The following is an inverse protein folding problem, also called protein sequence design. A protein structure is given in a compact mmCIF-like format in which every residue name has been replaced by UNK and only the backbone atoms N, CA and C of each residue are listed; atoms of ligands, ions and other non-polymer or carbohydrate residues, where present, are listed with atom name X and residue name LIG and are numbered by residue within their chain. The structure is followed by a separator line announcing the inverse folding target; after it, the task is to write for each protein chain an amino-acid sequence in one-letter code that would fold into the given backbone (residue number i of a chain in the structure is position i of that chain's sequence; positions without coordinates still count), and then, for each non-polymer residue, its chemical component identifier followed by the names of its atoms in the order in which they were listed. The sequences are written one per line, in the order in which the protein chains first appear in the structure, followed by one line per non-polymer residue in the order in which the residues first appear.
data_IF_872143447551
#
_entry.id   IF_872143447551
#
_cell.length_a   1.000
_cell.length_b   1.000
_cell.length_c   1.000
_cell.angle_alpha   90.00
_cell.angle_beta   90.00
_cell.angle_gamma   90.00
#
_symmetry.space_group_name_H-M   'P 1'
#
loop_
_entity.id
_entity.type
_entity.pdbx_description
1 polymer ?
#
# COMPACT_ATOMS: atom_id res chain seq x y z
N UNK A 1 -2.56 -5.99 10.43
CA UNK A 1 -1.86 -6.56 9.30
C UNK A 1 -2.62 -6.74 8.31
N UNK A 2 -2.36 -7.30 7.14
CA UNK A 2 -3.18 -8.26 6.18
C UNK A 2 -2.24 -9.60 6.47
N UNK A 3 -2.90 -10.46 6.53
CA UNK A 3 -2.78 -11.74 6.52
C UNK A 3 -2.46 -12.58 5.27
N UNK A 4 -4.05 -12.50 4.56
CA UNK A 4 -4.18 -13.20 3.25
C UNK A 4 -5.25 -11.91 2.25
N UNK A 5 -4.29 -12.00 0.74
CA UNK A 5 -5.12 -11.93 0.07
C UNK A 5 -6.05 -12.96 -0.96
N UNK A 6 -7.01 -12.96 -1.48
CA UNK A 6 -7.27 -14.04 -2.45
C UNK A 6 -8.06 -12.83 -3.52
N UNK A 7 -7.81 -13.74 -4.81
CA UNK A 7 -8.09 -12.96 -5.82
C UNK A 7 -9.03 -14.07 -7.24
N UNK A 8 -10.47 -13.70 -7.49
CA UNK A 8 -10.95 -14.79 -8.37
C UNK A 8 -11.17 -14.07 -9.46
N UNK A 9 -10.99 -14.32 -10.69
CA UNK A 9 -11.70 -14.01 -11.82
C UNK A 9 -11.35 -12.64 -12.45
N UNK A 10 -9.63 -11.99 -11.42
CA UNK A 10 -9.62 -10.97 -11.43
C UNK A 10 -8.42 -10.47 -12.42
N UNK A 11 -8.78 -9.54 -13.05
CA UNK A 11 -7.55 -9.53 -14.59
C UNK A 11 -6.99 -10.60 -15.15
N UNK A 12 -5.62 -10.66 -14.98
CA UNK A 12 -4.56 -11.59 -15.10
C UNK A 12 -5.36 -13.07 -14.28
N UNK A 13 -5.72 -12.94 -13.19
CA UNK A 13 -5.97 -14.14 -12.75
C UNK A 13 -7.26 -14.66 -12.38
N UNK A 14 -7.37 -15.74 -13.47
CA UNK A 14 -8.63 -16.82 -14.27
C UNK A 14 -9.47 -17.78 -13.11
N UNK A 15 -8.83 -18.39 -12.16
CA UNK A 15 -8.66 -19.15 -11.09
C UNK A 15 -8.24 -18.64 -9.36
N UNK A 16 -9.12 -19.33 -8.76
CA UNK A 16 -8.85 -18.39 -7.10
C UNK A 16 -7.31 -18.55 -6.59
N UNK A 17 -6.86 -17.00 -6.49
CA UNK A 17 -5.08 -17.13 -5.95
C UNK A 17 -5.71 -16.56 -5.04
N UNK A 18 -4.52 -17.26 -3.76
CA UNK A 18 -4.36 -16.65 -2.30
C UNK A 18 -2.77 -16.52 -2.41
N UNK A 19 -2.72 -15.43 -1.75
CA UNK A 19 -1.35 -14.69 -1.85
C UNK A 19 -1.35 -15.11 0.36
N UNK A 20 -0.62 -15.49 0.81
CA UNK A 20 -0.65 -15.82 2.32
C UNK A 20 0.48 -15.01 3.12
N UNK A 21 0.50 -14.40 3.77
CA UNK A 21 1.62 -13.60 4.42
C UNK A 21 2.23 -13.88 5.47
N UNK A 22 1.41 -15.41 6.78
CA UNK A 22 2.26 -15.62 7.28
C UNK A 22 3.46 -16.42 7.82
N UNK A 23 4.15 -16.38 8.36
CA UNK A 23 5.49 -16.76 8.20
C UNK A 23 5.64 -18.15 8.23
N UNK A 24 6.47 -18.46 7.15
CA UNK A 24 6.89 -20.06 7.78
C UNK A 24 8.02 -20.58 8.48
N UNK A 25 8.78 -22.12 8.42
CA UNK A 25 9.62 -22.17 9.64
C UNK A 25 10.38 -21.58 8.99
N UNK A 26 11.28 -20.85 8.61
CA UNK A 26 12.30 -20.38 8.28
C UNK A 26 13.31 -19.30 9.30
N UNK A 27 14.04 -19.49 9.83
CA UNK A 27 14.81 -18.74 11.12
C UNK A 27 15.62 -17.70 10.85
N UNK A 28 15.58 -17.72 9.72
CA UNK A 28 16.87 -16.33 9.48
C UNK A 28 15.90 -15.25 9.03
N UNK A 29 16.70 -13.72 9.21
CA UNK A 29 15.93 -12.34 8.86
C UNK A 29 14.77 -12.37 9.88
N UNK A 30 14.92 -13.09 11.40
CA UNK A 30 13.50 -12.57 12.50
C UNK A 30 12.94 -11.21 12.51
N UNK A 31 13.74 -10.05 12.17
CA UNK A 31 13.53 -8.93 11.93
C UNK A 31 12.25 -8.46 11.06
N UNK A 32 12.30 -9.71 9.53
CA UNK A 32 11.66 -9.32 8.70
C UNK A 32 10.03 -9.83 9.17
N UNK A 33 9.87 -10.21 10.74
CA UNK A 33 8.46 -10.75 10.84
C UNK A 33 8.03 -9.85 11.63
N UNK A 34 6.89 -9.81 12.40
CA UNK A 34 6.23 -8.53 13.37
C UNK A 34 6.01 -9.57 14.34
N UNK A 35 5.46 -9.61 15.61
CA UNK A 35 5.45 -9.95 16.94
C UNK A 35 4.78 -10.93 16.60
N UNK A 36 3.48 -10.96 15.86
CA UNK A 36 2.02 -11.38 15.75
C UNK A 36 2.19 -12.69 14.70
N UNK A 37 3.77 -12.71 14.07
CA UNK A 37 3.91 -14.12 13.21
C UNK A 37 3.95 -13.76 11.84
N UNK A 38 3.02 -12.21 11.41
CA UNK A 38 3.00 -11.94 10.33
C UNK A 38 4.04 -11.30 9.37
N UNK A 39 4.56 -11.91 7.98
CA UNK A 39 5.49 -11.04 7.52
C UNK A 39 5.51 -9.42 6.97
N UNK A 40 6.63 -8.40 7.25
CA UNK A 40 6.46 -7.14 7.20
C UNK A 40 6.62 -6.69 5.78
N UNK A 41 6.70 -7.65 4.80
CA UNK A 41 6.50 -7.53 3.84
C UNK A 41 6.48 -8.47 2.47
N UNK A 42 6.50 -8.60 1.64
CA UNK A 42 6.72 -9.34 0.45
C UNK A 42 6.81 -8.61 -0.94
N UNK A 43 8.26 -9.55 -2.00
CA UNK A 43 7.92 -9.42 -3.48
C UNK A 43 7.42 -10.22 -3.85
N UNK A 44 6.49 -9.78 -5.27
CA UNK A 44 6.30 -10.29 -6.45
C UNK A 44 7.56 -10.32 -7.64
N UNK A 45 7.93 -11.56 -8.02
CA UNK A 45 8.90 -11.49 -9.21
C UNK A 45 7.68 -12.17 -10.67
N UNK A 46 8.89 -11.52 -11.86
CA UNK A 46 8.55 -12.55 -12.83
C UNK A 46 8.56 -11.85 -14.02
N UNK A 47 8.39 -12.52 -15.04
CA UNK A 47 8.16 -11.78 -16.03
C UNK A 47 7.57 -10.93 -16.59
N UNK A 48 7.82 -9.91 -17.44
CA UNK A 48 6.61 -8.89 -18.06
C UNK A 48 4.99 -9.57 -17.76
N UNK A 49 3.86 -9.08 -17.98
CA UNK A 49 2.80 -9.20 -17.76
C UNK A 49 2.17 -10.81 -17.50
N UNK A 50 3.17 -11.16 -16.07
CA UNK A 50 2.72 -12.31 -15.56
C UNK A 50 1.78 -12.08 -14.57
N UNK A 51 1.16 -10.93 -14.37
CA UNK A 51 0.16 -10.28 -13.00
C UNK A 51 0.49 -9.55 -11.57
N UNK A 52 2.04 -10.21 -12.13
CA UNK A 52 2.47 -8.86 -10.26
C UNK A 52 1.91 -7.85 -10.23
N UNK A 53 1.71 -6.63 -10.50
CA UNK A 53 0.92 -5.45 -10.37
C UNK A 53 -0.60 -5.85 -10.29
N UNK A 54 -1.02 -6.94 -10.27
CA UNK A 54 -2.65 -7.04 -10.42
C UNK A 54 -2.89 -7.71 -9.17
N UNK A 55 -1.27 -8.42 -8.53
CA UNK A 55 -1.81 -8.24 -6.52
C UNK A 55 -1.66 -7.18 -6.14
N UNK A 56 -0.76 -6.40 -6.25
CA UNK A 56 -0.91 -4.65 -6.09
C UNK A 56 -2.12 -4.11 -6.10
N UNK A 57 -2.93 -4.04 -7.18
CA UNK A 57 -4.05 -3.38 -7.43
C UNK A 57 -5.27 -4.14 -6.55
N UNK A 58 -4.92 -5.53 -6.18
CA UNK A 58 -5.98 -6.22 -5.73
C UNK A 58 -5.93 -5.99 -4.75
N UNK A 59 -4.81 -5.35 -3.75
CA UNK A 59 -4.85 -4.57 -2.13
C UNK A 59 -5.02 -3.09 -2.44
N UNK A 60 -4.94 -2.40 -3.28
CA UNK A 60 -5.17 -0.98 -3.82
C UNK A 60 -6.49 -0.94 -4.08
N UNK A 61 -7.00 -1.81 -4.81
CA UNK A 61 -8.62 -1.77 -4.63
C UNK A 61 -9.46 -1.37 -3.42
N UNK A 62 -8.84 -1.74 -2.48
CA UNK A 62 -9.94 -2.24 -1.55
C UNK A 62 -9.79 -0.67 -1.09
N UNK A 63 -9.01 -0.44 -0.76
CA UNK A 63 -8.49 1.27 -0.22
C UNK A 63 -8.88 2.10 -1.23
N UNK A 64 -8.86 1.98 -2.67
CA UNK A 64 -9.35 2.82 -3.54
C UNK A 64 -11.29 2.31 -3.64
N UNK A 65 -12.01 1.70 -3.35
CA UNK A 65 -13.47 1.60 -3.32
C UNK A 65 -13.93 1.89 -1.37
N UNK A 66 -13.28 1.92 -0.44
CA UNK A 66 -13.30 2.39 0.88
C UNK A 66 -12.99 4.12 0.87
N UNK A 67 -12.36 4.39 0.07
CA UNK A 67 -11.98 6.00 0.69
C UNK A 67 -11.40 6.50 -0.61
N UNK A 68 -11.74 6.39 -1.86
CA UNK A 68 -12.00 7.13 -3.11
C UNK A 68 -13.53 6.61 -3.79
N UNK A 69 -13.49 7.41 -4.52
CA UNK A 69 -14.79 7.26 -5.42
C UNK A 69 -14.27 6.90 -6.53
N UNK A 70 -14.51 5.28 -6.57
CA UNK A 70 -13.79 4.44 -7.97
C UNK A 70 -15.10 3.01 -8.25
N UNK A 71 -15.72 3.18 -9.55
CA UNK A 71 -16.67 2.52 -9.72
C UNK A 71 -16.34 0.92 -9.91
N UNK A 72 -17.24 0.30 -8.77
CA UNK A 72 -17.12 -1.79 -8.98
C UNK A 72 -17.15 -2.25 -9.59
N UNK A 73 -18.40 -1.65 -10.74
CA UNK A 73 -18.64 -2.40 -11.77
C UNK A 73 -18.35 -1.86 -12.86
N UNK A 74 -16.82 -1.70 -12.67
CA UNK A 74 -16.34 -1.63 -14.09
C UNK A 74 -15.80 -3.30 -14.72
N UNK A 75 -16.38 -3.30 -15.91
CA UNK A 75 -15.79 -4.83 -16.51
C UNK A 75 -14.14 -5.08 -17.03
N UNK A 76 -13.55 -3.89 -16.58
CA UNK A 76 -12.09 -3.93 -16.68
C UNK A 76 -11.04 -4.71 -15.25
N UNK A 77 -12.27 -4.70 -14.35
CA UNK A 77 -11.90 -5.61 -13.59
C UNK A 77 -11.89 -7.16 -13.83
N UNK A 78 -12.62 -8.03 -14.51
CA UNK A 78 -13.12 -8.98 -15.17
C UNK A 78 -11.54 -9.51 -15.44
N UNK A 79 -11.56 -10.78 -15.18
CA UNK A 79 -10.54 -11.75 -16.08
C UNK A 79 -10.88 -11.70 -17.66
N UNK A 80 -10.43 -11.28 -18.30
CA UNK A 80 -10.14 -11.52 -19.85
C UNK A 80 -10.61 -13.12 -20.30
N UNK A 81 -9.80 -14.20 -19.68
CA UNK A 81 -9.80 -15.13 -19.70
C UNK A 81 -10.64 -16.13 -19.10
N UNK A 82 -11.45 -15.62 -17.96
CA UNK A 82 -12.03 -15.98 -17.06
C UNK A 82 -13.66 -16.85 -17.53
N UNK A 83 -14.28 -17.45 -16.80
CA UNK A 83 -15.80 -17.67 -17.33
C UNK A 83 -17.03 -17.48 -16.50
N UNK A 84 -17.29 -15.89 -16.90
CA UNK A 84 -18.84 -15.42 -16.03
C UNK A 84 -18.85 -13.82 -15.61
N UNK A 85 -19.51 -13.18 -15.16
CA UNK A 85 -19.69 -11.86 -15.38
C UNK A 85 -19.23 -11.27 -13.85
N UNK A 86 -18.43 -12.44 -12.98
CA UNK A 86 -18.23 -11.90 -11.41
C UNK A 86 -16.79 -11.97 -11.45
N UNK A 87 -16.27 -11.18 -10.70
CA UNK A 87 -14.87 -11.13 -10.14
C UNK A 87 -15.33 -10.96 -8.65
N UNK A 88 -14.15 -11.57 -7.66
CA UNK A 88 -14.34 -11.60 -6.67
C UNK A 88 -12.84 -11.17 -5.58
N UNK A 89 -13.19 -10.40 -4.86
CA UNK A 89 -11.96 -10.14 -3.60
C UNK A 89 -11.88 -10.66 -2.37
N UNK A 90 -10.80 -11.14 -1.36
CA UNK A 90 -10.96 -11.45 -0.26
C UNK A 90 -10.01 -11.21 0.48
N UNK A 91 -9.78 -10.71 1.98
CA UNK A 91 -9.09 -9.77 2.33
C UNK A 91 -9.03 -10.87 4.05
N UNK A 92 -7.80 -11.13 4.60
CA UNK A 92 -7.91 -11.17 5.94
C UNK A 92 -7.21 -10.67 6.55
N UNK A 93 -7.23 -9.88 7.49
CA UNK A 93 -6.24 -9.30 8.68
C UNK A 93 -6.18 -9.46 10.05
N UNK A 94 -4.97 -9.34 10.16
CA UNK A 94 -4.92 -9.33 12.15
C UNK A 94 -4.59 -8.22 12.79
N UNK A 95 -5.61 -8.28 13.41
CA UNK A 95 -5.95 -6.28 14.04
C UNK A 95 -6.33 -6.98 15.86
N UNK A 96 -5.28 -6.45 16.33
CA UNK A 96 -5.30 -6.12 18.05
C UNK A 96 -5.79 -7.53 18.66
N UNK A 97 -5.32 -8.59 17.39
CA UNK A 97 -5.13 -10.56 17.40
C UNK A 97 -6.46 -11.28 17.48
N UNK A 98 -7.71 -10.32 17.03
CA UNK A 98 -8.35 -10.48 16.33
C UNK A 98 -8.23 -10.54 14.73
N UNK A 99 -8.86 -11.85 14.08
CA UNK A 99 -8.87 -11.86 12.21
C UNK A 99 -10.26 -11.46 11.82
N UNK A 100 -10.39 -10.86 11.17
CA UNK A 100 -11.16 -10.04 10.12
C UNK A 100 -10.77 -10.62 8.90
N UNK A 101 -12.35 -10.92 8.52
CA UNK A 101 -12.06 -11.17 7.00
C UNK A 101 -12.99 -10.51 6.28
N UNK A 102 -12.51 -9.87 5.36
CA UNK A 102 -14.04 -9.41 4.31
C UNK A 102 -13.59 -9.67 3.15
N UNK A 103 -14.87 -9.92 2.50
CA UNK A 103 -15.15 -10.53 1.03
C UNK A 103 -15.99 -9.84 0.31
N UNK A 104 -15.97 -9.28 -0.86
CA UNK A 104 -16.89 -8.77 -1.84
C UNK A 104 -16.97 -9.45 -3.13
N UNK A 105 -17.94 -9.64 -4.18
CA UNK A 105 -18.09 -10.45 -5.65
C UNK A 105 -18.98 -9.52 -5.94
N UNK A 106 -18.67 -8.96 -7.36
CA UNK A 106 -19.33 -8.19 -8.38
C UNK A 106 -19.80 -8.86 -9.70
N UNK A 107 -21.16 -8.80 -9.61
CA UNK A 107 -21.58 -8.85 -11.44
C UNK A 107 -21.78 -7.74 -11.76
N UNK A 108 -20.43 -7.48 -12.92
CA UNK A 108 -20.44 -6.66 -13.49
C UNK A 108 -21.56 -5.65 -14.56
N UNK A 109 -22.27 -7.49 -14.80
CA UNK A 109 -23.45 -7.02 -16.29
C UNK A 109 -24.46 -7.34 -15.22
N UNK A 110 -25.17 -7.81 -13.94
CA UNK A 110 -26.47 -7.44 -13.49
C UNK A 110 -25.95 -5.98 -12.87
N UNK A 111 -24.83 -5.59 -12.33
CA UNK A 111 -24.35 -4.56 -11.55
C UNK A 111 -25.11 -5.04 -9.68
N UNK A 112 -24.84 -6.24 -9.55
CA UNK A 112 -25.07 -6.83 -8.27
C UNK A 112 -23.71 -6.83 -7.29
N UNK A 113 -23.68 -6.23 -6.52
CA UNK A 113 -22.77 -6.94 -4.74
C UNK A 113 -22.81 -7.71 -4.24
N UNK A 114 -22.10 -8.25 -3.72
CA UNK A 114 -22.19 -9.14 -2.66
C UNK A 114 -21.20 -8.77 -1.86
N UNK A 115 -21.52 -8.67 -0.66
CA UNK A 115 -20.36 -8.26 0.73
C UNK A 115 -20.59 -9.39 1.86
N UNK A 116 -19.54 -9.59 2.47
CA UNK A 116 -19.42 -10.04 3.70
C UNK A 116 -18.49 -9.73 4.56
N UNK A 117 -18.38 -9.57 5.76
CA UNK A 117 -17.52 -8.89 6.73
C UNK A 117 -17.33 -10.13 8.39
N UNK A 118 -16.71 -11.03 8.55
CA UNK A 118 -16.65 -11.28 10.14
C UNK A 118 -15.67 -10.99 10.43
N UNK A 119 -15.67 -11.27 11.95
CA UNK A 119 -14.70 -10.84 13.19
C UNK A 119 -14.47 -11.72 13.47
N UNK A 120 -13.81 -12.52 13.88
CA UNK A 120 -13.59 -14.26 14.33
C UNK A 120 -14.65 -15.25 14.11
N UNK A 121 -14.85 -15.45 12.75
CA UNK A 121 -16.35 -15.81 12.48
C UNK A 121 -17.43 -15.26 13.04
N UNK A 122 -17.49 -14.44 13.75
CA UNK A 122 -18.96 -13.49 14.04
C UNK A 122 -18.91 -12.35 12.92
N UNK A 123 -20.64 -13.09 11.77
CA UNK A 123 -20.56 -12.13 10.86
C UNK A 123 -21.24 -10.73 11.23
N UNK A 124 -20.61 -9.99 11.12
CA UNK A 124 -20.89 -8.57 11.13
C UNK A 124 -21.56 -7.62 10.47
N UNK A 125 -21.10 -8.11 8.77
CA UNK A 125 -22.08 -7.32 7.94
C UNK A 125 -22.35 -8.31 6.81
N UNK A 126 -23.66 -8.25 6.29
CA UNK A 126 -23.75 -9.06 5.27
C UNK A 126 -24.53 -7.69 3.58
N UNK A 127 -24.11 -8.22 3.02
CA UNK A 127 -24.83 -7.55 1.22
C UNK A 127 -25.40 -8.46 0.09
N UNK A 128 -26.79 -8.62 0.38
CA UNK A 128 -26.95 -9.33 -1.55
C UNK A 128 -27.80 -8.12 -2.16
N UNK A 129 -27.16 -7.13 -3.18
CA UNK A 129 -27.81 -6.76 -4.51
C UNK A 129 -27.91 -5.02 -3.42
N UNK A 130 -28.91 -4.69 -3.53
CA UNK A 130 -29.89 -3.95 -2.72
C UNK A 130 -29.72 -3.95 -1.16
N UNK A 131 -30.10 -5.20 -1.16
CA UNK A 131 -30.40 -5.40 0.44
C UNK A 131 -29.16 -5.91 1.28
N UNK A 132 -28.88 -5.26 2.60
CA UNK A 132 -27.90 -4.80 3.24
C UNK A 132 -28.21 -5.15 4.56
N UNK A 133 -27.33 -5.77 5.58
CA UNK A 133 -27.80 -6.00 6.87
C UNK A 133 -26.58 -5.94 7.74
N UNK A 134 -25.95 -5.27 8.55
CA UNK A 134 -25.40 -4.85 9.95
C UNK A 134 -26.03 -5.20 11.18
N UNK A 135 -25.14 -6.17 11.61
CA UNK A 135 -24.85 -6.59 13.04
C UNK A 135 -23.96 -5.84 14.42
N UNK A 136 -23.49 -4.81 13.71
CA UNK A 136 -22.68 -3.78 14.26
C UNK A 136 -23.48 -3.25 15.14
N UNK A 137 -22.65 -2.92 16.08
CA UNK A 137 -23.52 -2.17 17.30
C UNK A 137 -23.46 -0.64 17.11
N UNK A 138 -24.59 -0.02 16.38
CA UNK A 138 -24.58 1.21 16.24
C UNK A 138 -24.56 2.43 17.25
N UNK A 139 -24.15 3.87 16.51
CA UNK A 139 -24.78 4.66 17.66
C UNK A 139 -26.49 4.78 18.16
N UNK A 140 -27.03 5.19 19.10
CA UNK A 140 -28.00 5.56 19.06
C UNK A 140 -28.67 6.51 18.25
N UNK A 141 -30.15 5.58 17.78
CA UNK A 141 -30.78 6.00 16.42
C UNK A 141 -30.37 5.95 15.11
N UNK A 142 -29.40 4.97 14.93
CA UNK A 142 -29.08 4.61 13.59
C UNK A 142 -29.34 3.38 13.74
N UNK A 143 -29.89 2.83 12.49
CA UNK A 143 -30.34 1.37 12.34
C UNK A 143 -29.88 0.76 10.80
N UNK A 144 -29.65 -0.10 10.90
CA UNK A 144 -29.33 -0.32 9.49
C UNK A 144 -29.83 -2.16 9.07
N UNK A 145 -30.47 -2.11 9.81
CA UNK A 145 -31.34 -3.91 9.83
C UNK A 145 -32.00 -3.21 8.34
N UNK A 146 -31.69 -4.06 7.50
CA UNK A 146 -32.03 -4.37 6.00
C UNK A 146 -32.17 -2.75 5.01
N UNK A 147 -31.02 -2.19 4.86
CA UNK A 147 -30.60 -0.76 4.36
C UNK A 147 -30.99 -1.41 2.68
N UNK A 148 -31.45 -0.36 2.23
CA UNK A 148 -31.31 -0.25 0.81
C UNK A 148 -29.99 0.68 -0.11
N UNK A 149 -28.79 -0.21 -0.41
CA UNK A 149 -27.81 0.76 0.00
C UNK A 149 -27.63 0.71 -2.06
N UNK A 150 -26.93 1.92 -2.49
CA UNK A 150 -26.33 1.99 -3.64
C UNK A 150 -25.30 1.12 -4.37
N UNK A 151 -25.91 1.15 -5.88
CA UNK A 151 -25.31 0.30 -6.33
C UNK A 151 -23.86 0.12 -6.79
N UNK A 152 -23.19 1.49 -6.74
CA UNK A 152 -21.97 1.41 -7.15
C UNK A 152 -20.93 1.70 -5.38
N UNK A 153 -21.46 1.58 -4.64
CA UNK A 153 -20.60 2.04 -3.34
C UNK A 153 -20.90 0.26 -2.65
N UNK A 154 -19.24 -0.02 -1.77
CA UNK A 154 -19.40 -0.61 -1.09
C UNK A 154 -20.62 -0.50 0.73
N UNK A 155 -20.81 -1.32 1.33
CA UNK A 155 -21.74 -1.31 2.64
C UNK A 155 -20.74 -0.69 3.20
N UNK A 156 -20.06 -1.38 3.57
CA UNK A 156 -18.98 -1.51 4.30
C UNK A 156 -18.32 0.07 4.65
N UNK A 157 -18.24 0.87 2.87
CA UNK A 157 -18.19 2.17 3.13
C UNK A 157 -18.80 3.27 3.62
N UNK A 158 -20.09 2.39 3.23
CA UNK A 158 -21.38 3.73 3.73
C UNK A 158 -21.35 3.41 5.72
N UNK A 159 -21.30 2.34 5.94
CA UNK A 159 -21.41 2.46 7.51
C UNK A 159 -20.48 2.84 8.21
N UNK A 160 -18.96 2.92 8.05
CA UNK A 160 -17.33 3.70 7.93
C UNK A 160 -17.68 5.46 8.26
N UNK A 161 -18.18 5.45 7.33
CA UNK A 161 -18.58 7.53 6.68
C UNK A 161 -19.53 7.73 8.07
N UNK A 162 -20.54 7.14 7.81
CA UNK A 162 -21.70 7.39 9.09
C UNK A 162 -21.36 6.85 10.16
N UNK A 163 -20.53 5.93 10.66
CA UNK A 163 -20.39 5.87 12.36
C UNK A 163 -19.06 6.18 12.71
N UNK A 164 -17.93 6.31 11.62
CA UNK A 164 -16.62 5.73 12.14
C UNK A 164 -16.35 4.66 13.04
N UNK A 165 -17.40 3.37 13.33
CA UNK A 165 -17.37 2.32 14.14
C UNK A 165 -16.85 2.64 15.33
N UNK A 166 -17.00 3.79 16.19
CA UNK A 166 -16.55 4.10 17.24
C UNK A 166 -17.16 3.65 18.07
N UNK A 167 -18.32 2.43 18.46
CA UNK A 167 -18.72 1.15 19.12
C UNK A 167 -18.12 0.00 18.80
N UNK A 168 -17.33 -0.01 17.89
CA UNK A 168 -16.18 -1.35 17.76
C UNK A 168 -14.95 -1.31 17.45
N UNK A 169 -14.25 -1.14 18.60
CA UNK A 169 -13.03 -0.69 18.83
C UNK A 169 -11.73 -1.40 17.12
N UNK A 170 -12.14 -2.52 17.28
CA UNK A 170 -11.48 -3.62 16.24
C UNK A 170 -11.79 -3.24 14.73
N UNK A 171 -12.73 -2.93 14.58
CA UNK A 171 -13.09 -2.35 13.02
C UNK A 171 -12.60 -0.50 12.98
N UNK A 172 -12.42 0.35 13.89
CA UNK A 172 -12.31 1.42 14.08
C UNK A 172 -10.41 1.36 14.13
N UNK A 173 -9.84 0.59 14.38
CA UNK A 173 -8.63 -0.11 14.33
C UNK A 173 -7.89 -0.27 13.34
N UNK A 174 -9.13 -1.09 12.12
CA UNK A 174 -8.76 -1.82 10.84
C UNK A 174 -8.86 -0.59 9.72
N UNK A 175 -9.95 0.31 10.43
CA UNK A 175 -10.21 1.30 9.35
C UNK A 175 -8.81 2.49 9.07
N UNK A 176 -8.13 2.73 10.88
CA UNK A 176 -7.21 3.27 10.62
C UNK A 176 -5.95 3.18 10.22
N UNK A 177 -5.84 1.60 10.28
CA UNK A 177 -4.28 0.77 10.02
C UNK A 177 -4.59 0.90 8.57
N UNK A 178 -5.96 0.86 7.48
CA UNK A 178 -5.87 1.02 6.18
C UNK A 178 -6.17 2.24 5.82
N UNK A 179 -6.62 3.49 6.41
CA UNK A 179 -5.90 4.93 6.14
C UNK A 179 -4.64 5.99 6.09
N UNK A 180 -4.09 4.65 6.60
CA UNK A 180 -2.38 5.16 6.94
C UNK A 180 -1.69 4.52 5.72
N UNK A 181 -2.51 3.56 4.91
CA UNK A 181 -1.53 3.04 3.72
C UNK A 181 -1.28 4.10 2.60
N UNK A 182 -0.13 3.98 1.68
CA UNK A 182 0.44 4.56 1.01
C UNK A 182 0.47 3.55 -0.15
N UNK A 183 0.19 4.33 -1.84
CA UNK A 183 0.57 3.57 -2.72
C UNK A 183 1.39 4.17 -3.50
N UNK A 184 2.48 3.75 -3.89
CA UNK A 184 3.28 4.17 -4.74
C UNK A 184 3.58 3.80 -6.57
N UNK A 185 3.35 4.52 -7.43
CA UNK A 185 4.28 3.94 -8.77
C UNK A 185 5.24 4.52 -9.02
N UNK A 186 6.29 3.76 -9.18
CA UNK A 186 7.40 4.37 -9.55
C UNK A 186 7.55 4.28 -10.99
N UNK A 187 7.06 4.18 -11.76
CA UNK A 187 6.94 4.63 -13.13
C UNK A 187 6.11 5.64 -13.13
N UNK A 188 5.29 5.63 -13.37
CA UNK A 188 4.21 7.06 -13.12
C UNK A 188 4.52 8.41 -12.26
N UNK A 189 5.16 7.83 -11.65
CA UNK A 189 5.78 8.36 -10.22
C UNK A 189 4.34 9.40 -9.22
N UNK A 190 3.51 8.27 -9.06
CA UNK A 190 2.32 8.90 -8.80
C UNK A 190 2.58 7.91 -7.13
N UNK A 191 2.11 9.03 -6.30
CA UNK A 191 1.91 8.88 -4.71
C UNK A 191 0.32 8.67 -4.47
N UNK A 192 -0.09 7.40 -3.58
CA UNK A 192 -1.64 8.07 -3.10
C UNK A 192 -1.03 7.62 -1.99
N UNK A 193 -1.74 8.46 -0.96
CA UNK A 193 -1.90 8.46 0.51
C UNK A 193 -3.44 8.30 0.56
N UNK A 194 -4.28 7.42 1.42
CA UNK A 194 -5.60 7.32 2.08
C UNK A 194 -5.83 7.97 2.92
N UNK A 195 -5.30 8.62 3.73
CA UNK A 195 -5.31 9.22 4.84
C UNK A 195 -4.75 11.09 5.09
N UNK A 196 -4.01 11.28 6.53
CA UNK A 196 -4.00 12.75 6.69
C UNK A 196 -2.25 12.04 5.69
N UNK A 197 -1.24 11.22 5.94
CA UNK A 197 -0.37 11.03 5.72
C UNK A 197 0.67 12.40 4.23
N UNK A 198 1.02 13.06 4.55
CA UNK A 198 1.89 14.06 3.79
C UNK A 198 3.01 13.43 2.94
N UNK A 199 2.23 13.20 2.08
CA UNK A 199 3.45 12.37 0.54
C UNK A 199 3.88 13.45 -0.18
N UNK A 200 3.59 14.27 -0.60
CA UNK A 200 4.42 15.73 -1.35
C UNK A 200 5.65 16.05 -0.11
N UNK A 201 6.81 16.09 -1.08
CA UNK A 201 8.26 16.32 -0.17
C UNK A 201 7.95 17.86 0.89
N UNK A 202 7.84 18.78 -0.26
CA UNK A 202 7.45 20.39 0.23
C UNK A 202 6.95 19.86 1.05
N UNK A 203 5.43 19.44 1.35
CA UNK A 203 4.35 19.61 2.84
C UNK A 203 4.88 18.33 3.71
N UNK A 204 5.78 17.35 3.74
CA UNK A 204 6.25 17.04 4.39
C UNK A 204 7.52 17.41 5.48
N UNK A 205 8.15 18.40 4.54
CA UNK A 205 9.34 19.89 5.19
C UNK A 205 8.84 20.82 5.80
N UNK A 206 7.26 20.85 4.90
CA UNK A 206 6.91 21.95 6.19
C UNK A 206 6.65 21.50 7.67
N UNK A 207 6.00 20.34 7.92
CA UNK A 207 5.18 19.32 8.62
C UNK A 207 6.07 19.52 9.90
N UNK A 208 7.36 18.79 8.88
CA UNK A 208 8.00 17.44 10.00
C UNK A 208 9.90 17.93 9.60
N UNK A 209 9.71 18.86 9.35
CA UNK A 209 11.66 19.73 8.75
C UNK A 209 11.94 18.64 8.09
N UNK A 210 13.74 18.78 8.38
CA UNK A 210 14.57 17.69 7.19
C UNK A 210 14.83 16.78 8.00
N UNK A 211 14.99 16.83 9.45
CA UNK A 211 15.83 15.86 10.43
C UNK A 211 15.41 14.51 10.48
N UNK A 212 13.64 14.11 9.98
CA UNK A 212 14.07 12.52 9.67
C UNK A 212 14.52 12.19 8.47
N UNK A 213 14.36 12.75 7.45
CA UNK A 213 15.25 12.63 6.27
C UNK A 213 16.92 12.63 6.57
N UNK A 214 17.61 13.34 7.09
CA UNK A 214 18.78 13.67 6.92
C UNK A 214 19.13 12.59 8.12
N UNK A 215 18.27 12.00 9.42
CA UNK A 215 18.90 11.21 10.08
C UNK A 215 19.22 9.73 9.52
N UNK A 216 18.32 9.48 8.31
CA UNK A 216 18.23 8.14 7.27
C UNK A 216 19.49 8.80 6.66
N UNK A 217 20.02 9.89 6.36
CA UNK A 217 21.03 10.45 5.03
C UNK A 217 21.86 9.60 5.72
N UNK A 218 22.53 9.54 7.50
CA UNK A 218 23.50 10.26 8.12
C UNK A 218 23.69 8.44 8.43
N UNK A 219 22.55 7.81 8.78
CA UNK A 219 22.37 6.05 9.59
C UNK A 219 22.72 5.44 8.20
N UNK A 220 22.73 5.96 7.16
CA UNK A 220 23.20 4.99 5.98
C UNK A 220 24.69 5.68 4.92
N UNK A 221 25.27 6.60 5.71
CA UNK A 221 26.60 7.20 5.35
C UNK A 221 26.24 7.48 3.85
N UNK A 222 25.10 8.47 3.76
CA UNK A 222 25.25 9.02 2.23
C UNK A 222 26.10 10.26 2.17
N UNK A 223 26.35 10.72 3.11
CA UNK A 223 27.70 11.93 2.64
C UNK A 223 27.08 13.13 2.55
N UNK A 224 25.39 13.21 2.21
CA UNK A 224 24.87 14.63 2.17
C UNK A 224 23.58 14.56 3.27
N UNK A 225 23.46 15.81 3.04
CA UNK A 225 22.11 16.63 4.05
C UNK A 225 20.74 17.01 3.23
N UNK A 226 19.71 17.44 4.04
CA UNK A 226 19.05 18.01 2.80
C UNK A 226 18.66 19.43 3.51
N UNK A 227 18.69 20.68 3.03
CA UNK A 227 17.77 21.98 3.63
C UNK A 227 16.73 22.35 2.67
N UNK A 228 15.28 22.94 3.60
CA UNK A 228 14.70 23.15 3.07
C UNK A 228 14.43 25.17 3.64
N UNK A 229 14.90 25.77 3.04
CA UNK A 229 14.84 27.53 3.01
C UNK A 229 14.31 28.35 1.71
N UNK A 230 14.24 29.89 2.26
CA UNK A 230 13.54 30.27 1.30
C UNK A 230 14.78 30.98 0.23
N UNK A 231 16.12 30.51 0.74
CA UNK A 231 17.36 31.16 -0.41
C UNK A 231 18.80 30.27 -0.11
N UNK A 232 18.57 30.54 -1.20
CA UNK A 232 20.47 29.54 -1.59
C UNK A 232 20.95 30.81 -0.90
N UNK A 233 22.15 30.88 0.38
CA UNK A 233 23.34 31.87 -0.02
C UNK A 233 23.99 31.54 -0.76
N UNK A 234 23.76 32.64 -2.42
CA UNK A 234 24.62 32.73 -2.87
C UNK A 234 24.05 32.58 -4.57
N UNK A 235 22.93 32.91 -4.99
CA UNK A 235 22.15 32.91 -5.97
C UNK A 235 21.09 32.92 -6.55
N UNK A 236 20.63 33.77 -7.65
CA UNK A 236 19.45 34.28 -7.96
C UNK A 236 18.66 33.26 -7.94
N UNK A 237 18.21 31.77 -8.27
CA UNK A 237 18.00 30.63 -8.70
C UNK A 237 16.93 30.85 -7.57
N UNK A 238 15.86 30.62 -7.94
CA UNK A 238 13.94 30.12 -7.15
C UNK A 238 13.81 29.30 -8.30
N UNK A 239 13.57 28.04 -6.94
CA UNK A 239 13.18 27.19 -8.06
C UNK A 239 12.30 26.40 -6.97
N UNK A 240 11.04 26.60 -7.64
CA UNK A 240 9.79 25.93 -7.29
C UNK A 240 9.53 24.52 -7.27
N UNK A 241 9.53 23.55 -6.15
CA UNK A 241 9.17 22.03 -6.64
C UNK A 241 7.50 22.07 -6.75
N UNK A 242 7.71 21.43 -8.71
CA UNK A 242 6.35 21.08 -9.05
C UNK A 242 5.55 20.87 -8.12
N UNK A 243 4.29 22.21 -7.87
CA UNK A 243 2.65 22.01 -7.35
C UNK A 243 2.57 22.64 -6.18
N UNK A 244 3.76 23.54 -5.73
CA UNK A 244 3.53 23.79 -4.43
C UNK A 244 3.84 25.12 -4.47
N UNK A 245 2.88 26.46 -4.45
CA UNK A 245 3.11 27.77 -4.34
C UNK A 245 4.34 28.34 -2.71
N UNK A 246 5.14 27.40 -2.40
CA UNK A 246 6.18 27.61 -1.49
C UNK A 246 7.28 28.57 -2.61
N UNK A 247 7.28 29.96 -1.60
CA UNK A 247 9.08 30.53 -1.65
C UNK A 247 10.29 29.78 -1.31
N UNK A 248 10.03 28.22 -1.09
CA UNK A 248 11.15 27.68 -0.19
C UNK A 248 11.83 26.74 -1.41
N UNK A 249 12.88 26.25 -1.28
CA UNK A 249 13.68 25.46 -2.39
C UNK A 249 14.17 24.13 -1.14
N UNK A 250 14.23 22.92 -1.25
CA UNK A 250 15.15 21.98 -0.93
C UNK A 250 16.41 21.70 -1.84
N UNK A 251 17.98 22.01 -1.23
CA UNK A 251 18.96 22.01 -1.44
C UNK A 251 19.45 20.42 -0.53
N UNK A 252 20.51 19.99 -1.21
CA UNK A 252 21.22 18.78 -1.19
C UNK A 252 22.73 19.99 -0.68
N UNK A 253 22.95 19.48 0.97
CA UNK A 253 24.63 19.72 1.44
C UNK A 253 25.42 18.29 1.03
N UNK A 254 26.43 18.58 0.45
CA UNK A 254 27.12 17.26 0.74
C UNK A 254 28.77 17.75 1.12
N UNK A 255 29.24 16.41 1.50
CA UNK A 255 30.40 16.83 2.49
C UNK A 255 31.62 17.39 1.32
N UNK A 256 32.11 18.16 1.92
CA UNK A 256 33.19 18.48 1.11
C UNK A 256 32.90 19.49 -0.04
N UNK A 257 31.54 19.81 -0.07
CA UNK A 257 31.09 20.70 -1.04
C UNK A 257 30.80 22.21 -0.77
N UNK A 258 31.42 23.45 -0.82
CA UNK A 258 30.58 24.46 0.10
C UNK A 258 29.33 25.12 -0.13
N UNK A 259 28.50 24.83 -1.72
CA UNK A 259 27.72 24.98 -2.45
C UNK A 259 27.08 24.70 -2.67
N UNK A 260 25.47 24.33 -1.79
CA UNK A 260 24.07 23.52 -1.77
C UNK A 260 24.22 23.18 -3.36
N UNK A 261 23.35 22.55 -3.68
CA UNK A 261 23.01 21.91 -4.64
C UNK A 261 21.39 21.78 -4.83
N UNK A 262 20.83 22.19 -5.87
CA UNK A 262 19.35 22.50 -5.53
C UNK A 262 18.69 20.86 -6.15
N UNK A 263 17.64 20.56 -5.54
CA UNK A 263 16.95 19.50 -5.87
C UNK A 263 16.77 19.05 -7.42
N UNK A 264 16.81 20.11 -8.31
CA UNK A 264 16.47 20.16 -9.64
C UNK A 264 17.65 19.79 -10.51
N UNK A 265 19.12 20.02 -9.71
CA UNK A 265 20.21 19.92 -10.57
C UNK A 265 20.77 18.71 -10.04
N UNK A 266 20.18 17.58 -8.91
CA UNK A 266 20.75 16.44 -8.50
C UNK A 266 20.12 15.31 -9.07
N UNK A 267 21.07 14.41 -8.57
CA UNK A 267 20.82 13.09 -9.89
C UNK A 267 19.41 12.69 -9.42
N UNK A 268 19.49 11.76 -10.70
CA UNK A 268 17.49 11.84 -10.92
C UNK A 268 17.55 10.31 -9.52
N UNK A 269 18.26 9.67 -9.54
CA UNK A 269 18.06 8.54 -7.83
C UNK A 269 17.85 8.99 -6.88
N UNK A 270 18.31 10.56 -6.74
CA UNK A 270 18.07 11.33 -5.40
C UNK A 270 17.25 11.89 -5.39
N UNK A 271 16.87 12.42 -6.56
CA UNK A 271 15.61 13.13 -6.64
C UNK A 271 14.36 11.99 -5.81
N UNK A 272 14.56 10.71 -7.03
CA UNK A 272 13.48 9.91 -6.66
C UNK A 272 13.34 9.46 -4.77
N UNK A 273 14.95 9.27 -4.56
CA UNK A 273 14.68 8.87 -3.24
C UNK A 273 13.70 10.26 -2.06
N UNK A 274 14.15 11.16 -2.56
CA UNK A 274 13.59 11.85 -1.47
C UNK A 274 12.09 12.35 -1.75
N UNK A 275 11.70 11.67 -3.47
CA UNK A 275 10.47 11.79 -3.73
C UNK A 275 9.63 11.44 -2.64
N UNK A 276 9.80 9.72 -2.57
CA UNK A 276 9.26 8.24 -2.07
C UNK A 276 9.73 8.32 -0.58
N UNK A 277 10.35 8.92 0.38
CA UNK A 277 10.70 8.75 1.60
C UNK A 277 10.06 9.43 2.62
N UNK A 278 9.07 10.49 2.22
CA UNK A 278 8.16 11.05 3.24
C UNK A 278 7.13 9.32 3.72
N UNK A 279 7.04 8.98 2.60
CA UNK A 279 5.99 7.82 2.58
C UNK A 279 6.31 6.85 3.00
N UNK A 280 7.77 6.42 3.13
CA UNK A 280 8.65 5.48 3.80
C UNK A 280 8.28 5.72 5.39
N UNK A 281 8.84 7.08 5.82
CA UNK A 281 8.59 7.38 6.83
C UNK A 281 7.40 7.54 7.38
N UNK A 282 6.13 8.00 7.29
CA UNK A 282 5.15 7.46 7.78
C UNK A 282 4.31 6.46 7.66
N UNK A 283 4.80 5.47 6.67
CA UNK A 283 4.05 4.24 7.19
C UNK A 283 4.82 3.27 7.96
N UNK A 284 6.19 3.72 8.20
CA UNK A 284 7.23 2.93 9.24
C UNK A 284 6.44 3.33 10.66
N UNK A 285 6.26 4.57 10.87
CA UNK A 285 6.00 5.48 12.32
C UNK A 285 4.57 5.17 12.16
N UNK A 286 3.96 5.49 11.76
CA UNK A 286 2.48 5.50 12.04
C UNK A 286 1.64 3.72 11.39
N UNK A 287 2.09 2.82 11.39
CA UNK A 287 1.56 1.46 10.45
C UNK A 287 0.87 1.63 9.40
N UNK A 288 0.25 0.86 8.58
CA UNK A 288 -0.24 1.08 7.88
C UNK A 288 0.20 -0.16 6.13
N UNK A 289 -0.29 0.03 5.35
CA UNK A 289 0.31 -0.79 4.10
C UNK A 289 1.10 0.41 3.08
N UNK A 290 2.28 -0.21 2.92
CA UNK A 290 3.19 0.52 1.95
C UNK A 290 3.03 -0.46 0.43
N UNK A 291 2.37 -0.04 -0.22
CA UNK A 291 2.04 -0.96 -1.50
C UNK A 291 2.79 -0.41 -2.68
N UNK A 292 4.02 -0.80 -3.86
CA UNK A 292 4.74 -0.23 -4.55
C UNK A 292 4.63 -0.98 -5.44
N UNK A 293 4.24 -0.34 -6.91
CA UNK A 293 4.68 -0.77 -8.21
C UNK A 293 5.52 -0.44 -9.29
N UNK A 294 6.31 -0.99 -9.49
CA UNK A 294 7.44 -0.83 -10.62
C UNK A 294 8.81 -0.36 -9.87
N UNK A 295 9.12 -0.82 -8.23
CA UNK A 295 10.07 -0.25 -7.58
C UNK A 295 11.64 -0.41 -8.16
N UNK A 296 11.67 -1.46 -8.93
CA UNK A 296 13.30 -1.30 -9.61
C UNK A 296 12.70 0.32 -10.37
N UNK A 297 12.00 0.46 -11.23
CA UNK A 297 12.08 1.65 -12.30
C UNK A 297 12.87 3.37 -11.55
N UNK A 298 13.16 3.03 -10.01
CA UNK A 298 12.84 4.38 -9.86
C UNK A 298 14.75 4.12 -9.11
N UNK A 299 15.32 3.42 -9.31
CA UNK A 299 16.61 3.20 -8.30
C UNK A 299 17.92 2.40 -9.22
N UNK A 300 18.76 2.90 -8.43
CA UNK A 300 19.58 1.76 -8.27
C UNK A 300 19.26 0.32 -7.63
N UNK A 301 20.24 -0.58 -7.66
CA UNK A 301 19.76 -2.07 -7.49
C UNK A 301 20.14 -1.96 -5.59
N UNK A 302 21.29 -1.11 -5.71
CA UNK A 302 21.75 -0.76 -4.02
C UNK A 302 20.99 -0.04 -3.12
N UNK A 303 20.55 0.61 -3.78
CA UNK A 303 19.20 2.10 -2.72
C UNK A 303 18.07 1.21 -2.77
N UNK A 304 17.52 0.38 -3.97
CA UNK A 304 16.31 -0.55 -3.85
C UNK A 304 16.67 -1.20 -2.70
N UNK A 305 18.13 -2.32 -2.31
CA UNK A 305 17.92 -2.84 -1.23
C UNK A 305 18.03 -2.29 -0.57
N UNK A 306 19.21 -1.34 -0.09
CA UNK A 306 18.93 -0.44 1.26
C UNK A 306 17.21 -0.06 1.89
N UNK A 307 16.80 0.61 1.13
CA UNK A 307 15.24 0.88 1.20
C UNK A 307 14.23 -0.23 1.70
N UNK A 308 14.62 -1.46 1.14
CA UNK A 308 13.90 -2.86 1.83
C UNK A 308 14.69 -3.18 3.31
N UNK A 309 15.89 -3.26 3.39
CA UNK A 309 16.10 -3.48 4.70
C UNK A 309 16.18 -2.41 5.52
N UNK A 310 15.76 -1.27 5.39
CA UNK A 310 15.46 0.16 5.96
C UNK A 310 14.19 -0.34 6.49
N UNK A 311 13.27 -0.62 5.79
CA UNK A 311 11.36 -1.06 5.87
C UNK A 311 11.47 -2.03 6.84
N UNK A 312 12.43 -3.37 6.70
CA UNK A 312 12.32 -4.66 7.21
C UNK A 312 12.69 -4.34 8.60
N UNK A 313 13.78 -3.30 8.72
CA UNK A 313 14.23 -3.35 10.41
C UNK A 313 13.49 -2.00 11.13
N UNK A 314 12.69 -1.29 10.58
CA UNK A 314 12.42 -0.27 11.21
C UNK A 314 10.86 -0.26 11.40
N UNK A 315 10.00 -1.04 10.93
CA UNK A 315 8.91 -1.07 10.41
C UNK A 315 8.65 -2.31 11.60
N UNK A 316 7.41 -1.28 12.37
CA UNK A 316 6.87 -3.05 13.67
C UNK A 316 5.37 -2.73 13.46
N UNK A 317 4.48 -2.54 12.91
CA UNK A 317 3.10 -1.98 12.49
C UNK A 317 2.92 -1.87 11.35
N UNK A 318 3.34 -2.20 10.61
CA UNK A 318 3.63 -1.42 9.25
C UNK A 318 4.05 -3.13 7.96
N UNK A 319 3.25 -2.90 6.49
CA UNK A 319 3.67 -3.97 5.67
C UNK A 319 4.07 -3.39 4.44
N UNK A 320 4.94 -4.07 3.91
CA UNK A 320 5.19 -3.12 2.15
C UNK A 320 5.06 -4.72 1.04
N UNK A 321 4.22 -4.24 0.28
CA UNK A 321 3.92 -5.21 -0.87
C UNK A 321 4.44 -4.78 -2.14
N UNK A 322 5.69 -5.10 -3.04
CA UNK A 322 6.09 -4.45 -3.90
C UNK A 322 6.10 -5.47 -4.83
N UNK A 323 6.18 -4.87 -5.97
CA UNK A 323 6.81 -4.92 -7.08
C UNK A 323 8.29 -4.30 -7.80
N UNK A 324 9.30 -6.06 -8.26
CA UNK A 324 10.36 -5.80 -8.51
C UNK A 324 11.21 -6.56 -9.32
N UNK A 325 11.67 -5.95 -10.70
CA UNK A 325 12.43 -6.87 -11.24
C UNK A 325 13.96 -7.21 -11.09
N UNK A 326 14.03 -6.44 -9.93
CA UNK A 326 16.01 -6.68 -9.13
C UNK A 326 15.77 -7.96 -8.64
N UNK A 327 17.21 -8.76 -9.11
CA UNK A 327 17.06 -10.22 -8.30
C UNK A 327 17.99 -9.90 -7.28
N UNK A 328 18.33 -8.54 -7.61
CA UNK A 328 19.08 -8.52 -5.95
C UNK A 328 18.62 -8.60 -4.84
N UNK A 329 17.38 -8.36 -4.89
CA UNK A 329 16.18 -8.17 -3.69
C UNK A 329 16.22 -10.33 -3.20
N UNK A 330 16.45 -11.05 -4.15
CA UNK A 330 16.10 -12.18 -3.72
C UNK A 330 17.42 -12.90 -2.95
N UNK A 331 17.84 -12.31 -2.30
CA UNK A 331 18.62 -12.45 -1.19
C UNK A 331 18.57 -13.01 0.35
N UNK A 332 18.53 -13.94 0.41
CA UNK A 332 18.65 -13.94 1.90
C UNK A 332 19.56 -13.30 2.84
N UNK A 333 20.01 -12.47 2.30
CA UNK A 333 20.26 -11.15 3.54
C UNK A 333 19.93 -9.92 3.56
N UNK A 334 18.85 -10.13 2.47
CA UNK A 334 17.25 -9.21 2.64
C UNK A 334 16.08 -9.44 2.68
N UNK A 335 15.58 -10.67 2.70
CA UNK A 335 14.35 -11.17 2.20
C UNK A 335 14.47 -12.98 2.86
N UNK A 336 13.35 -12.93 3.18
CA UNK A 336 13.52 -14.50 3.30
C UNK A 336 12.50 -15.26 2.46
N UNK A 337 12.88 -16.73 2.20
CA UNK A 337 12.25 -17.10 1.38
C UNK A 337 10.67 -17.59 1.26
N UNK A 338 10.10 -17.28 2.27
CA UNK A 338 8.55 -17.21 2.33
C UNK A 338 8.18 -15.47 2.11
N UNK A 339 8.91 -14.71 1.81
CA UNK A 339 8.74 -13.37 1.11
C UNK A 339 8.71 -13.13 -0.14
N UNK A 340 8.88 -14.26 -0.54
CA UNK A 340 9.32 -14.11 -2.01
C UNK A 340 8.32 -14.89 -2.57
N UNK A 341 7.40 -14.50 -3.94
CA UNK A 341 6.33 -14.50 -4.79
C UNK A 341 6.61 -14.98 -6.11
N UNK A 342 6.73 -15.52 -6.96
CA UNK A 342 6.83 -15.90 -8.33
C UNK A 342 5.62 -15.69 -8.90
N UNK A 343 5.33 -14.87 -9.92
CA UNK A 343 4.31 -15.31 -10.50
C UNK A 343 4.05 -15.28 -11.65
N UNK A 344 3.57 -16.15 -12.34
CA UNK A 344 3.38 -16.89 -13.95
C UNK A 344 2.25 -16.67 -13.98
N UNK A 345 2.23 -16.54 -16.14
CA UNK A 345 1.54 -16.31 -17.05
C UNK A 345 1.51 -18.06 -17.63
N UNK A 346 0.61 -18.66 -17.29
CA UNK A 346 0.27 -20.11 -17.90
C UNK A 346 -0.51 -19.59 -19.08
N UNK A 347 -0.55 -20.10 -20.16
CA UNK A 347 -0.90 -20.28 -21.51
C UNK A 347 -2.81 -20.55 -21.30
N UNK A 348 -4.28 -19.91 -21.00
CA UNK A 348 -5.01 -20.11 -21.23
C UNK A 348 -6.17 -20.32 -19.88
N UNK A 349 -4.58 -20.43 -19.05
CA UNK A 349 -5.18 -20.40 -17.35
C UNK A 349 -5.33 -19.29 -16.65
N UNK A 350 -4.49 -18.22 -17.46
CA UNK A 350 -4.63 -17.07 -16.47
C UNK A 350 -3.38 -16.62 -15.67
N UNK A 351 -2.96 -16.20 -14.90
CA UNK A 351 -1.70 -15.94 -13.78
C UNK A 351 -1.98 -17.12 -12.61
N UNK A 352 -0.93 -17.34 -11.91
CA UNK A 352 -1.06 -18.15 -10.92
C UNK A 352 0.30 -17.36 -10.28
N UNK A 353 0.09 -17.93 -8.77
CA UNK A 353 1.48 -16.93 -7.70
C UNK A 353 1.96 -18.43 -7.00
N UNK A 354 3.11 -18.52 -6.69
CA UNK A 354 3.95 -19.94 -6.33
C UNK A 354 4.27 -18.85 -5.24
N UNK A 355 4.81 -19.16 -3.96
CA UNK A 355 5.50 -18.64 -2.51
C UNK A 355 6.83 -19.65 -2.56
#
# INVERSE_FOLDING_TARGET
MLTKITLDNFKSFKNKTTVDLAKTNYTILPQNVADNGILKGCIFVGANASGKSTIILGVKLLLDFLFSERNLNSGIFLCMFGNGPCYSLSYEFLVEKKKINYFFEVDVVKKIISEKLWIDDALMLERMGLSAKSYIAEPAGVNYDEADVSKDTLFLRTLYFNTKFTSNPTLSAWMDYLKKSIYINMFDKNIISYGKAEVSVARYLDTSGCESINRFFDEYNFEQNIEYDHSSKGGNVRFVVEGDNTEKGIFFKRKGIEVPIPFVEESLGNQNLLRILPAFLNVINSGGMLLIDEFSSGFHNELESLMVRYFMEKADRAQMLFVSHSTNLLSNSILRPDQEYSVEFQNGNGSTVRR
#
